data_IF_750818205555
#
_entry.id   IF_750818205555
#
_cell.length_a   1.000
_cell.length_b   1.000
_cell.length_c   1.000
_cell.angle_alpha   90.00
_cell.angle_beta   90.00
_cell.angle_gamma   90.00
#
_symmetry.space_group_name_H-M   'P 1'
#
loop_
_entity.id
_entity.type
_entity.pdbx_description
1 polymer ?
#
# COMPACT_ATOMS: atom_id res chain seq x y z
N UNK A 1 -34.81 -15.83 -8.24
CA UNK A 1 -33.19 -16.21 -8.74
C UNK A 1 -32.79 -14.94 -9.80
N UNK A 2 -32.41 -14.08 -9.93
CA UNK A 2 -32.61 -13.80 -11.26
C UNK A 2 -30.91 -13.60 -11.77
N UNK A 3 -31.12 -14.00 -13.09
CA UNK A 3 -29.47 -14.50 -13.59
C UNK A 3 -29.37 -13.04 -14.54
N UNK A 4 -28.53 -12.88 -14.25
CA UNK A 4 -27.92 -11.29 -15.16
C UNK A 4 -27.34 -11.92 -16.23
N UNK A 5 -27.38 -11.75 -17.70
CA UNK A 5 -27.38 -12.23 -18.85
C UNK A 5 -26.16 -11.22 -19.30
N UNK A 6 -24.73 -11.53 -18.94
CA UNK A 6 -23.82 -11.08 -19.91
C UNK A 6 -23.89 -10.71 -21.38
N UNK A 7 -24.23 -9.68 -22.08
CA UNK A 7 -24.22 -10.02 -22.90
C UNK A 7 -23.05 -9.47 -23.72
N UNK A 8 -22.19 -10.31 -24.43
CA UNK A 8 -20.86 -10.74 -25.14
C UNK A 8 -20.81 -9.74 -26.44
N UNK A 9 -20.10 -8.77 -26.66
CA UNK A 9 -19.71 -8.06 -28.07
C UNK A 9 -18.75 -8.57 -28.84
N UNK A 10 -19.56 -8.88 -29.83
CA UNK A 10 -18.74 -9.83 -31.06
C UNK A 10 -17.89 -8.67 -32.11
N UNK A 11 -16.68 -8.13 -32.11
CA UNK A 11 -16.22 -7.63 -33.01
C UNK A 11 -14.96 -8.79 -33.84
N UNK A 12 -15.03 -8.71 -35.16
CA UNK A 12 -14.28 -9.35 -36.31
C UNK A 12 -12.84 -8.80 -36.12
N UNK A 13 -11.90 -9.22 -35.76
CA UNK A 13 -10.41 -8.63 -36.16
C UNK A 13 -10.02 -8.24 -34.86
N UNK A 14 -9.56 -9.23 -33.53
CA UNK A 14 -7.80 -8.99 -33.02
C UNK A 14 -8.87 -8.54 -31.54
N UNK A 15 -8.10 -9.33 -30.79
CA UNK A 15 -7.93 -9.76 -29.19
C UNK A 15 -9.12 -9.00 -28.37
N UNK A 16 -9.76 -9.45 -27.95
CA UNK A 16 -11.05 -8.80 -26.67
C UNK A 16 -10.05 -8.82 -25.60
N UNK A 17 -9.19 -7.55 -25.16
CA UNK A 17 -8.73 -7.47 -24.08
C UNK A 17 -10.07 -7.07 -23.16
N UNK A 18 -10.03 -8.55 -21.44
CA UNK A 18 -11.16 -8.01 -20.85
C UNK A 18 -9.64 -7.15 -20.02
N UNK A 19 -10.76 -5.63 -20.35
CA UNK A 19 -10.20 -4.72 -19.29
C UNK A 19 -10.43 -4.51 -18.51
N UNK A 20 -10.81 -5.53 -17.42
CA UNK A 20 -11.01 -5.77 -15.84
C UNK A 20 -9.18 -5.59 -15.54
N UNK A 21 -8.89 -4.10 -15.78
CA UNK A 21 -7.60 -3.99 -14.81
C UNK A 21 -7.68 -4.03 -13.31
N UNK A 22 -7.68 -5.23 -12.81
CA UNK A 22 -8.08 -5.45 -11.27
C UNK A 22 -6.91 -4.34 -11.07
N UNK A 23 -7.58 -3.06 -9.94
CA UNK A 23 -6.68 -2.05 -9.20
C UNK A 23 -5.40 -2.98 -8.41
N UNK A 24 -3.70 -3.27 -8.68
CA UNK A 24 -3.42 -3.72 -8.35
C UNK A 24 -3.13 -3.42 -6.84
N UNK A 25 -3.30 -4.34 -5.96
CA UNK A 25 -3.05 -3.49 -4.62
C UNK A 25 -1.64 -3.79 -3.94
N UNK A 26 -0.98 -2.60 -3.57
CA UNK A 26 0.37 -2.27 -3.02
C UNK A 26 0.22 -2.20 -1.61
N UNK A 27 1.28 -2.74 -0.69
CA UNK A 27 1.73 -2.11 0.30
C UNK A 27 2.87 -1.78 0.20
N UNK A 28 2.79 -0.17 1.12
CA UNK A 28 3.85 0.44 0.81
C UNK A 28 4.47 0.73 2.02
N UNK A 29 5.50 0.78 1.90
CA UNK A 29 6.59 0.89 3.46
C UNK A 29 7.40 2.04 3.42
N UNK A 30 7.34 2.95 3.86
CA UNK A 30 8.71 4.20 4.15
C UNK A 30 8.74 4.62 5.37
N UNK A 31 10.26 4.83 5.20
CA UNK A 31 10.99 5.12 6.43
C UNK A 31 12.45 6.28 6.31
N UNK A 32 12.70 6.42 7.72
CA UNK A 32 13.47 7.74 7.56
C UNK A 32 14.24 7.35 8.92
N UNK A 33 15.63 7.66 8.78
CA UNK A 33 16.91 7.86 10.00
C UNK A 33 17.99 9.08 9.48
N UNK A 34 17.08 10.01 9.72
CA UNK A 34 17.97 11.51 9.91
C UNK A 34 18.92 11.38 10.86
N UNK A 35 20.22 11.98 10.57
CA UNK A 35 21.37 12.57 11.81
C UNK A 35 20.66 13.05 13.48
N UNK A 36 19.30 14.12 13.03
CA UNK A 36 19.23 14.60 14.18
C UNK A 36 17.92 14.69 14.58
N UNK A 37 17.24 13.51 14.12
CA UNK A 37 15.85 13.15 14.56
C UNK A 37 15.74 11.62 14.86
N UNK A 38 14.93 11.18 15.43
CA UNK A 38 14.48 9.83 15.81
C UNK A 38 14.02 8.97 14.30
N UNK A 39 14.30 8.05 14.37
CA UNK A 39 13.76 6.86 13.21
C UNK A 39 12.31 6.94 13.11
N UNK A 40 11.52 7.38 12.19
CA UNK A 40 10.14 7.19 11.66
C UNK A 40 9.90 6.13 10.59
N UNK A 41 8.85 5.93 10.25
CA UNK A 41 8.22 4.66 9.59
C UNK A 41 6.70 5.35 9.47
N UNK A 42 6.25 5.38 7.89
CA UNK A 42 5.25 5.43 7.28
C UNK A 42 4.58 4.11 6.89
N UNK A 43 3.48 3.68 6.76
CA UNK A 43 2.58 3.08 6.09
C UNK A 43 1.81 3.18 5.33
N UNK A 44 0.76 2.78 3.97
CA UNK A 44 -0.27 3.09 3.53
C UNK A 44 -0.22 1.39 2.85
N UNK A 45 -1.83 1.27 2.34
CA UNK A 45 -2.18 0.14 1.07
C UNK A 45 -2.87 0.84 0.38
N UNK A 46 -1.67 0.81 -1.25
CA UNK A 46 -3.07 1.96 -2.08
C UNK A 46 -3.51 0.72 -3.93
N UNK A 47 -4.14 1.19 -4.36
CA UNK A 47 -4.08 0.54 -5.64
C UNK A 47 -3.29 1.63 -6.61
N UNK A 48 -2.41 1.08 -7.20
CA UNK A 48 -1.75 1.56 -8.47
C UNK A 48 -2.82 2.47 -9.45
N UNK A 49 -1.98 3.80 -9.99
CA UNK A 49 -0.53 4.19 -9.04
C UNK A 49 -0.29 4.55 -7.78
N UNK A 50 1.03 4.18 -7.81
CA UNK A 50 1.49 4.82 -6.07
C UNK A 50 1.84 6.37 -6.26
N UNK A 51 1.29 7.41 -5.52
CA UNK A 51 1.62 8.68 -5.69
C UNK A 51 2.84 8.92 -4.42
N UNK A 52 4.15 8.93 -4.92
CA UNK A 52 5.38 8.57 -4.09
C UNK A 52 5.67 10.04 -3.50
N UNK A 53 5.18 11.24 -4.08
CA UNK A 53 5.75 12.54 -3.26
C UNK A 53 4.59 13.06 -2.03
N UNK A 54 3.05 11.90 -1.88
CA UNK A 54 2.24 11.78 -1.05
C UNK A 54 2.67 11.40 0.32
N UNK A 55 3.84 9.92 -0.28
CA UNK A 55 4.66 8.99 0.54
C UNK A 55 5.26 9.54 1.15
N UNK A 56 6.23 10.62 0.99
CA UNK A 56 6.92 11.21 0.94
C UNK A 56 6.84 12.12 2.13
N UNK A 57 5.64 13.27 1.98
CA UNK A 57 4.82 14.12 2.65
C UNK A 57 4.06 13.86 3.69
N UNK A 58 3.98 11.90 3.99
CA UNK A 58 3.37 11.59 4.81
C UNK A 58 4.05 10.92 5.90
N UNK A 59 5.24 10.22 5.23
CA UNK A 59 6.32 10.11 6.27
C UNK A 59 7.00 11.14 6.94
N UNK A 60 7.18 12.75 6.37
CA UNK A 60 7.33 13.72 6.78
C UNK A 60 6.53 14.10 8.04
N UNK A 61 5.27 14.43 7.67
CA UNK A 61 4.54 15.20 8.76
C UNK A 61 4.09 13.98 9.84
N UNK A 62 4.05 12.50 9.35
CA UNK A 62 2.71 11.45 10.24
C UNK A 62 3.91 10.21 10.65
N UNK A 63 5.44 10.64 9.97
CA UNK A 63 5.74 9.18 10.33
C UNK A 63 6.18 9.25 11.71
N UNK A 64 6.12 8.20 12.60
CA UNK A 64 6.53 7.43 13.68
C UNK A 64 6.97 6.27 13.80
N UNK A 65 7.62 6.06 15.16
CA UNK A 65 8.41 4.64 15.37
C UNK A 65 7.48 3.60 15.26
N UNK A 66 6.17 3.72 15.20
CA UNK A 66 5.25 2.46 15.32
C UNK A 66 3.89 2.65 14.30
N UNK A 67 3.73 2.67 12.95
CA UNK A 67 2.39 2.28 12.17
C UNK A 67 2.01 1.23 11.58
N UNK A 68 0.44 1.50 12.00
CA UNK A 68 -0.64 0.30 11.61
C UNK A 68 -1.31 1.43 10.63
N UNK A 69 -1.80 0.24 9.83
CA UNK A 69 -3.14 0.90 8.53
C UNK A 69 -4.03 -0.98 8.81
N UNK A 70 -5.51 -0.35 8.32
CA UNK A 70 -6.43 -1.19 7.92
C UNK A 70 -7.10 -0.72 6.83
N UNK A 71 -6.96 -1.54 5.76
CA UNK A 71 -7.43 -1.23 4.44
C UNK A 71 -7.44 -2.00 3.00
N UNK A 72 -8.50 -1.92 2.19
CA UNK A 72 -8.61 -3.05 1.33
C UNK A 72 -8.70 -4.03 2.04
N UNK A 73 -9.18 -4.94 3.26
CA UNK A 73 -9.33 -5.97 3.68
C UNK A 73 -8.41 -6.68 4.63
N UNK A 74 -7.15 -5.64 3.90
CA UNK A 74 -5.39 -6.02 4.73
C UNK A 74 -5.32 -5.20 6.26
N UNK A 75 -4.55 -5.68 7.19
CA UNK A 75 -4.14 -4.81 8.20
C UNK A 75 -2.30 -4.92 7.55
N UNK A 76 -2.17 -3.99 7.62
CA UNK A 76 -0.17 -3.83 7.57
C UNK A 76 0.39 -3.04 8.77
N UNK A 77 1.09 -3.75 9.41
CA UNK A 77 1.85 -2.75 10.18
C UNK A 77 3.58 -2.83 10.26
N UNK A 78 4.34 -1.45 10.89
CA UNK A 78 5.54 -1.57 10.85
C UNK A 78 6.27 -1.04 11.94
N UNK A 79 6.95 -1.42 12.38
CA UNK A 79 7.91 -0.97 13.77
C UNK A 79 9.39 -0.73 13.87
N UNK A 80 9.96 0.28 13.69
CA UNK A 80 11.53 0.57 13.87
C UNK A 80 12.32 1.01 15.17
N UNK A 81 13.30 0.54 15.38
CA UNK A 81 13.73 1.60 16.34
C UNK A 81 14.30 2.94 16.16
N UNK A 82 13.85 3.81 17.01
CA UNK A 82 13.70 5.32 16.60
C UNK A 82 15.05 6.03 17.28
N UNK A 83 15.83 5.30 17.87
CA UNK A 83 16.82 5.97 18.20
C UNK A 83 18.57 5.01 18.26
N UNK A 84 17.90 3.93 17.28
CA UNK A 84 19.15 3.45 16.80
C UNK A 84 20.00 4.23 15.36
N UNK A 85 20.78 4.24 15.45
CA UNK A 85 21.67 4.79 13.92
C UNK A 85 21.73 4.08 12.89
N UNK A 86 21.73 2.44 13.50
CA UNK A 86 21.35 1.63 12.37
C UNK A 86 19.96 0.53 12.45
N UNK A 87 19.03 1.07 12.40
CA UNK A 87 17.79 0.65 13.13
C UNK A 87 17.30 -0.77 12.47
N UNK A 88 16.77 -1.38 13.48
CA UNK A 88 16.08 -2.68 13.01
C UNK A 88 14.43 -2.39 12.87
N UNK A 89 14.14 -2.92 11.41
CA UNK A 89 12.32 -2.62 11.43
C UNK A 89 11.38 -3.95 11.32
N UNK A 90 10.59 -4.29 11.63
CA UNK A 90 9.73 -5.54 12.09
C UNK A 90 8.38 -4.47 11.23
N UNK A 91 7.67 -5.76 10.44
CA UNK A 91 6.82 -5.78 9.41
C UNK A 91 5.88 -6.70 9.61
N UNK A 92 4.36 -6.65 9.65
CA UNK A 92 3.47 -7.01 9.40
C UNK A 92 2.41 -6.98 8.32
N UNK A 93 2.24 -8.23 7.21
CA UNK A 93 0.76 -7.66 6.41
C UNK A 93 -0.53 -9.02 6.98
N UNK A 94 -1.07 -8.48 6.82
CA UNK A 94 -2.27 -9.60 7.26
C UNK A 94 -3.82 -9.01 6.52
N UNK A 95 -4.44 -10.73 6.06
CA UNK A 95 -5.73 -9.88 6.07
C UNK A 95 -6.56 -9.89 7.54
N UNK A 96 -7.43 -9.00 7.25
CA UNK A 96 -8.58 -8.37 8.05
C UNK A 96 -9.54 -9.58 8.57
N UNK A 97 -9.14 -10.14 9.72
CA UNK A 97 -10.39 -11.12 10.21
C UNK A 97 -11.56 -10.70 10.68
#
# INVERSE_FOLDING_TARGET
MATSQKTAQQTTNGKLWNSSSEALIKWVVAWSNPLDENSKVYTDIQRQPIHWGQIKTNLEKRGKPKFKVTKFGYIASIEIDPVSRSPTMKASFELEA
#
